data_IF_035455898209
#
_entry.id   IF_035455898209
#
_cell.length_a   1.000
_cell.length_b   1.000
_cell.length_c   1.000
_cell.angle_alpha   90.00
_cell.angle_beta   90.00
_cell.angle_gamma   90.00
#
_symmetry.space_group_name_H-M   'P 1'
#
loop_
_entity.id
_entity.type
_entity.pdbx_description
1 polymer ?
#
# COMPACT_ATOMS: atom_id res chain seq x y z
N UNK A 1 -2.15 12.43 -8.91
CA UNK A 1 -1.37 10.68 -9.35
C UNK A 1 -2.75 10.47 -9.33
N UNK A 2 -1.92 8.38 -10.15
CA UNK A 2 -2.56 7.71 -10.38
C UNK A 2 -2.62 6.78 -9.48
N UNK A 3 -3.97 6.04 -8.77
CA UNK A 3 -3.77 5.30 -7.88
C UNK A 3 -4.16 4.16 -7.91
N UNK A 4 -4.86 3.82 -9.09
CA UNK A 4 -5.12 2.60 -9.70
C UNK A 4 -4.71 1.00 -9.25
N UNK A 5 -5.01 0.01 -8.72
CA UNK A 5 -4.53 -0.82 -8.36
C UNK A 5 -3.19 -1.54 -9.53
N UNK A 6 -3.71 -1.79 -10.54
CA UNK A 6 -2.83 -1.89 -11.78
C UNK A 6 -1.44 -1.27 -11.41
N UNK A 7 -1.73 0.03 -11.70
CA UNK A 7 -0.46 1.15 -11.45
C UNK A 7 0.46 1.19 -10.32
N UNK A 8 -0.53 1.39 -8.97
CA UNK A 8 0.66 1.14 -7.45
C UNK A 8 0.78 -0.20 -7.66
N UNK A 9 0.63 -1.20 -8.28
CA UNK A 9 1.05 -2.72 -8.23
C UNK A 9 2.52 -3.02 -9.13
N UNK A 10 2.35 -2.41 -10.05
CA UNK A 10 3.70 -1.84 -10.98
C UNK A 10 4.84 -1.32 -10.11
N UNK A 11 4.25 -0.26 -9.57
CA UNK A 11 5.33 0.58 -9.27
C UNK A 11 6.42 -0.28 -7.83
N UNK A 12 5.08 -0.82 -7.25
CA UNK A 12 5.51 -1.64 -5.77
C UNK A 12 6.35 -2.82 -6.53
N UNK A 13 6.32 -3.62 -7.15
CA UNK A 13 7.15 -4.62 -8.06
C UNK A 13 8.81 -3.93 -8.64
N UNK A 14 8.43 -2.80 -9.45
CA UNK A 14 9.88 -2.51 -9.49
C UNK A 14 10.14 -1.22 -8.66
N UNK A 15 9.89 -1.03 -7.39
CA UNK A 15 10.70 -0.38 -6.55
C UNK A 15 11.38 -1.90 -5.34
N UNK A 16 10.65 -2.37 -5.47
CA UNK A 16 10.89 -3.62 -4.12
C UNK A 16 12.85 -3.99 -4.40
N UNK A 17 12.77 -4.36 -5.69
CA UNK A 17 14.22 -5.18 -5.56
C UNK A 17 15.05 -3.99 -4.86
N UNK A 18 15.06 -2.71 -4.79
CA UNK A 18 16.32 -1.68 -4.94
C UNK A 18 16.06 -1.79 -2.91
N UNK A 19 14.52 -2.00 -2.14
CA UNK A 19 14.49 -1.73 -0.72
C UNK A 19 15.66 -2.68 -0.21
N UNK A 20 16.57 -2.26 0.81
CA UNK A 20 17.34 -3.81 1.52
C UNK A 20 16.95 -4.15 2.94
N UNK A 21 17.23 -5.56 2.96
CA UNK A 21 16.80 -5.54 3.72
C UNK A 21 16.88 -5.06 5.60
N UNK A 22 15.58 -4.60 6.28
CA UNK A 22 15.58 -4.18 7.68
C UNK A 22 14.99 -2.79 7.22
N UNK A 23 14.85 -2.32 5.46
CA UNK A 23 14.70 -0.71 5.60
C UNK A 23 13.03 -1.31 4.71
N UNK A 24 12.45 -0.08 4.46
CA UNK A 24 10.92 -0.17 4.47
C UNK A 24 10.56 -0.05 2.46
N UNK A 25 9.47 0.00 2.01
CA UNK A 25 8.54 0.72 0.95
C UNK A 25 7.80 0.75 2.03
N UNK A 26 6.91 2.48 1.83
CA UNK A 26 6.25 2.87 2.27
C UNK A 26 5.55 3.44 1.30
N UNK A 27 3.89 3.00 1.55
CA UNK A 27 2.61 3.29 0.83
C UNK A 27 1.62 3.55 1.58
N UNK A 28 1.77 5.07 0.82
CA UNK A 28 0.46 6.22 1.49
C UNK A 28 -1.14 5.85 0.96
N UNK A 29 -1.69 6.71 1.30
CA UNK A 29 -3.32 6.34 0.36
C UNK A 29 -3.67 5.24 0.46
N UNK A 30 -3.16 4.61 1.23
CA UNK A 30 -4.00 3.47 1.25
C UNK A 30 -5.75 3.29 1.95
N UNK A 31 -5.58 4.35 3.00
CA UNK A 31 -6.71 4.56 3.57
C UNK A 31 -8.19 4.85 2.22
N UNK A 32 -7.94 5.11 1.01
CA UNK A 32 -8.92 5.50 0.16
C UNK A 32 -9.81 3.52 0.26
N UNK A 33 -9.27 2.70 0.47
CA UNK A 33 -10.14 1.69 0.42
C UNK A 33 -11.33 1.65 1.60
N UNK A 34 -11.48 2.41 2.55
CA UNK A 34 -11.95 2.61 3.87
C UNK A 34 -12.79 3.56 3.82
N UNK A 35 -12.86 4.69 2.57
CA UNK A 35 -14.42 5.44 2.54
C UNK A 35 -15.31 4.69 1.88
N UNK A 36 -16.20 5.38 2.22
CA UNK A 36 -17.64 5.20 1.15
C UNK A 36 -17.19 5.18 -0.35
N UNK A 37 -18.20 4.31 -0.94
CA UNK A 37 -17.53 3.56 -2.38
C UNK A 37 -18.55 4.75 -3.29
N UNK A 38 -17.98 5.54 -4.36
CA UNK A 38 -18.11 6.64 -4.97
C UNK A 38 -17.84 8.14 -4.07
N UNK A 39 -16.74 7.93 -3.11
CA UNK A 39 -16.54 9.14 -2.52
C UNK A 39 -15.76 10.27 -3.45
N UNK A 40 -14.88 9.71 -4.44
CA UNK A 40 -14.34 10.19 -5.23
C UNK A 40 -15.22 10.47 -6.70
N UNK A 41 -15.41 11.23 -6.93
CA UNK A 41 -15.99 12.05 -8.41
C UNK A 41 -15.92 11.37 -9.88
N UNK A 42 -14.85 12.63 -9.63
CA UNK A 42 -13.69 12.74 -11.00
C UNK A 42 -12.15 11.71 -11.01
N UNK A 43 -12.27 10.53 -9.93
CA UNK A 43 -11.00 10.01 -10.13
C UNK A 43 -11.41 8.51 -10.78
N UNK A 44 -10.37 8.25 -11.56
CA UNK A 44 -10.31 6.53 -12.33
C UNK A 44 -9.90 5.22 -11.16
N UNK A 45 -9.71 5.74 -10.05
CA UNK A 45 -9.48 4.74 -8.75
C UNK A 45 -10.65 5.34 -7.24
N UNK A 46 -10.76 4.45 -6.95
CA UNK A 46 -11.58 4.27 -5.65
C UNK A 46 -11.69 2.79 -4.77
N UNK A 47 -12.95 2.96 -3.85
CA UNK A 47 -12.65 1.71 -3.21
C UNK A 47 -13.01 0.41 -3.88
N UNK A 48 -12.09 -0.52 -3.96
CA UNK A 48 -11.95 -1.94 -4.88
C UNK A 48 -11.06 -1.47 -6.00
N UNK A 49 -10.19 -0.35 -6.27
CA UNK A 49 -9.04 0.02 -6.85
C UNK A 49 -8.35 0.87 -6.35
N UNK A 50 -7.62 0.61 -5.81
CA UNK A 50 -6.81 1.81 -5.00
C UNK A 50 -5.17 1.39 -4.48
N UNK A 51 -4.45 1.93 -4.02
CA UNK A 51 -3.15 1.49 -3.30
C UNK A 51 -3.24 0.40 -1.87
N UNK A 52 -4.53 0.43 -1.61
CA UNK A 52 -4.44 -0.91 -0.60
C UNK A 52 -4.73 -2.49 -1.15
N UNK A 53 -5.24 -2.03 -2.04
CA UNK A 53 -5.73 -3.22 -3.33
C UNK A 53 -4.52 -4.07 -3.77
N UNK A 54 -3.68 -2.56 -4.34
CA UNK A 54 -2.45 -3.29 -4.91
C UNK A 54 -1.16 -3.68 -4.05
N UNK A 55 -0.90 -3.19 -2.97
CA UNK A 55 -0.77 -3.64 -1.29
C UNK A 55 -0.86 -4.79 -0.70
N UNK A 56 -1.84 -5.51 -1.02
CA UNK A 56 -3.11 -6.87 -0.95
C UNK A 56 -2.18 -7.93 -1.68
N UNK A 57 -2.34 -7.30 -2.98
CA UNK A 57 -1.41 -8.19 -4.19
C UNK A 57 -0.42 -8.58 -4.22
N UNK A 58 0.68 -7.47 -3.79
CA UNK A 58 1.66 -7.07 -3.85
C UNK A 58 2.27 -8.39 -2.75
N UNK A 59 1.59 -8.15 -1.46
CA UNK A 59 2.06 -9.23 -0.34
C UNK A 59 1.34 -10.21 -0.29
N UNK A 60 0.68 -10.79 -1.81
CA UNK A 60 0.28 -12.42 -1.74
C UNK A 60 1.64 -13.29 -2.22
N UNK A 61 1.44 -14.17 -1.52
CA UNK A 61 2.63 -15.30 -1.35
C UNK A 61 3.87 -14.96 -1.45
N UNK A 62 4.35 -13.78 -1.05
CA UNK A 62 5.79 -13.45 -0.58
C UNK A 62 6.03 -13.42 0.49
N UNK A 63 7.52 -13.89 1.12
CA UNK A 63 8.04 -14.22 2.41
C UNK A 63 9.30 -12.83 2.73
N UNK A 64 9.42 -12.30 1.49
CA UNK A 64 10.64 -10.84 1.78
C UNK A 64 10.24 -9.98 2.34
N UNK A 65 8.65 -9.64 2.53
CA UNK A 65 8.42 -8.22 3.16
C UNK A 65 7.14 -8.72 4.59
N UNK A 66 7.18 -7.70 5.20
CA UNK A 66 6.06 -8.17 6.38
C UNK A 66 5.28 -6.47 6.08
N UNK A 67 4.15 -6.72 6.79
CA UNK A 67 3.41 -5.34 7.48
C UNK A 67 3.85 -5.22 9.05
N UNK A 68 4.23 -3.89 9.18
CA UNK A 68 4.51 -3.12 10.31
C UNK A 68 3.00 -2.45 10.66
N UNK A 69 2.73 -3.73 11.39
CA UNK A 69 1.18 -3.20 12.25
C UNK A 69 1.71 -2.30 13.51
N UNK A 70 2.53 -2.55 14.01
CA UNK A 70 3.10 -1.68 14.98
C UNK A 70 3.24 -0.35 14.56
N UNK A 71 4.50 -0.23 13.59
CA UNK A 71 4.54 1.26 12.81
C UNK A 71 3.42 1.82 13.02
N UNK A 72 2.34 0.92 12.06
CA UNK A 72 0.66 1.85 11.21
C UNK A 72 -0.12 2.02 12.72
N UNK A 73 0.05 1.05 13.34
CA UNK A 73 -1.05 1.48 14.34
C UNK A 73 -0.70 2.25 16.01
N UNK A 74 0.53 2.60 15.66
CA UNK A 74 1.43 3.83 16.31
C UNK A 74 1.02 5.11 16.10
N UNK A 75 0.71 5.07 14.97
CA UNK A 75 0.49 6.59 14.15
C UNK A 75 -1.29 6.37 14.55
N UNK A 76 -1.36 7.46 15.34
CA UNK A 76 -3.23 7.60 15.66
C UNK A 76 -3.77 8.38 14.84
N UNK A 77 -3.13 9.09 13.61
CA UNK A 77 -3.90 9.49 12.35
C UNK A 77 -2.89 8.87 11.18
N UNK A 78 -3.60 8.53 10.49
CA UNK A 78 -2.67 8.01 9.13
C UNK A 78 -3.41 7.76 8.25
N UNK A 79 -2.95 8.17 7.04
CA UNK A 79 -3.53 8.09 5.19
C UNK A 79 -3.01 6.42 4.86
N UNK A 80 -1.85 6.01 5.75
CA UNK A 80 -1.59 4.45 5.25
C UNK A 80 -1.67 3.21 6.39
N UNK A 81 -3.03 2.85 6.29
CA UNK A 81 -3.27 1.93 6.65
C UNK A 81 -2.49 0.46 6.23
N UNK A 82 -1.71 0.01 6.95
CA UNK A 82 -0.78 -1.34 6.67
C UNK A 82 0.14 -0.61 5.68
N UNK A 83 0.14 0.47 5.29
CA UNK A 83 1.26 0.83 3.94
C UNK A 83 2.81 0.72 4.45
N UNK A 84 3.08 0.53 5.38
CA UNK A 84 4.49 0.27 5.91
C UNK A 84 5.19 -1.15 5.87
N UNK A 85 5.46 -1.53 4.81
CA UNK A 85 6.45 -3.01 4.47
C UNK A 85 7.36 -3.11 4.54
N UNK A 86 7.75 -3.69 5.61
CA UNK A 86 9.28 -3.96 5.90
C UNK A 86 9.91 -5.43 5.24
N UNK A 87 11.19 -4.84 4.56
CA UNK A 87 11.70 -5.92 4.55
C UNK A 87 12.43 -7.03 5.21
N UNK A 88 12.33 -8.03 5.32
CA UNK A 88 12.83 -9.26 5.82
C UNK A 88 14.19 -9.97 5.46
N UNK A 89 14.00 -10.27 4.41
CA UNK A 89 14.78 -10.94 3.69
C UNK A 89 15.62 -10.20 2.13
#
# INVERSE_FOLDING_TARGET
>A
SLHTHDHVLKELELYSPFVSKGSYLVLPDTFIEFFPRGYYADRPWDVGNNPYTAMKKFMQDRDDFIIDRELSDKLLITESFDGYLKRVK
#
